data_IF_359152321403
#
_entry.id   IF_359152321403
#
_cell.length_a   1.000
_cell.length_b   1.000
_cell.length_c   1.000
_cell.angle_alpha   90.00
_cell.angle_beta   90.00
_cell.angle_gamma   90.00
#
_symmetry.space_group_name_H-M   'P 1'
#
loop_
_entity.id
_entity.type
_entity.pdbx_description
1 polymer ?
#
# COMPACT_ATOMS: atom_id res chain seq x y z
N UNK A 1 -49.57 1.83 29.39
CA UNK A 1 -48.73 3.13 29.15
C UNK A 1 -46.97 2.81 29.72
N UNK A 2 -46.81 1.30 30.70
CA UNK A 2 -45.41 0.62 31.10
C UNK A 2 -44.84 0.22 29.94
N UNK A 3 -45.68 0.04 28.62
CA UNK A 3 -44.91 -0.44 27.43
C UNK A 3 -44.82 1.01 26.65
N UNK A 4 -45.33 2.11 26.46
CA UNK A 4 -44.77 3.01 25.70
C UNK A 4 -43.24 3.72 26.52
N UNK A 5 -43.25 3.39 27.80
CA UNK A 5 -42.24 4.27 28.55
C UNK A 5 -41.11 3.26 28.54
N UNK A 6 -40.84 1.99 28.16
CA UNK A 6 -39.81 0.73 28.14
C UNK A 6 -39.75 0.83 26.78
N UNK A 7 -40.37 1.23 25.74
CA UNK A 7 -40.21 1.47 23.69
C UNK A 7 -39.16 2.52 23.74
N UNK A 8 -40.01 4.04 24.69
CA UNK A 8 -38.73 5.07 24.86
C UNK A 8 -37.47 5.20 25.36
N UNK A 9 -37.33 4.15 26.33
CA UNK A 9 -35.96 3.73 27.25
C UNK A 9 -35.23 3.15 26.16
N UNK A 10 -35.56 1.94 24.98
CA UNK A 10 -34.81 1.08 24.36
C UNK A 10 -34.50 2.08 23.47
N UNK A 11 -35.32 3.06 23.02
CA UNK A 11 -35.45 4.25 21.58
C UNK A 11 -34.34 4.90 22.06
N UNK A 12 -33.81 5.43 23.20
CA UNK A 12 -32.99 6.19 23.46
C UNK A 12 -31.41 5.36 23.82
N UNK A 13 -31.88 4.43 24.43
CA UNK A 13 -30.46 3.18 24.49
C UNK A 13 -30.20 3.14 23.09
N UNK A 14 -30.97 2.68 22.24
CA UNK A 14 -30.04 2.46 20.59
C UNK A 14 -29.63 3.61 20.12
N UNK A 15 -30.28 4.57 20.56
CA UNK A 15 -29.73 5.93 19.84
C UNK A 15 -28.58 6.38 20.20
N UNK A 16 -28.13 5.99 22.24
CA UNK A 16 -26.83 6.67 21.82
C UNK A 16 -25.82 5.80 22.01
N UNK A 17 -26.48 4.20 21.61
CA UNK A 17 -25.32 3.05 20.91
C UNK A 17 -25.12 3.59 19.59
N UNK A 18 -25.90 3.75 18.92
CA UNK A 18 -25.64 4.26 17.48
C UNK A 18 -24.26 5.31 17.44
N UNK A 19 -24.82 6.57 18.18
CA UNK A 19 -23.47 7.63 18.32
C UNK A 19 -22.73 7.56 18.79
N UNK A 20 -22.72 6.74 19.90
CA UNK A 20 -20.97 6.25 20.35
C UNK A 20 -20.60 5.28 19.04
N UNK A 21 -21.20 4.44 18.14
CA UNK A 21 -20.46 3.73 17.05
C UNK A 21 -20.19 4.44 16.31
N UNK A 22 -20.99 5.55 15.56
CA UNK A 22 -20.49 6.53 14.82
C UNK A 22 -19.42 7.59 15.68
N UNK A 23 -19.26 7.61 16.32
CA UNK A 23 -18.04 8.30 16.88
C UNK A 23 -16.89 7.56 16.77
N UNK A 24 -17.15 6.51 17.06
CA UNK A 24 -15.75 5.02 16.84
C UNK A 24 -15.36 4.94 15.43
N UNK A 25 -16.18 5.22 14.84
CA UNK A 25 -15.62 4.74 13.20
C UNK A 25 -15.52 5.88 12.40
N UNK A 26 -15.47 7.36 12.85
CA UNK A 26 -15.03 8.60 12.79
C UNK A 26 -13.69 8.87 13.27
N UNK A 27 -13.45 8.59 14.38
CA UNK A 27 -12.11 8.17 14.97
C UNK A 27 -11.02 7.50 13.96
N UNK A 28 -12.32 6.13 13.73
CA UNK A 28 -10.79 5.34 12.98
C UNK A 28 -10.86 5.75 11.31
N UNK A 29 -11.23 6.03 11.20
CA UNK A 29 -11.63 6.84 9.58
C UNK A 29 -10.43 7.82 9.61
N UNK A 30 -10.15 8.69 10.67
CA UNK A 30 -9.61 9.77 10.64
C UNK A 30 -8.24 9.27 10.78
N UNK A 31 -7.73 8.61 11.63
CA UNK A 31 -6.27 8.00 12.00
C UNK A 31 -5.81 7.21 10.51
N UNK A 32 -6.52 6.38 9.92
CA UNK A 32 -6.91 5.94 8.71
C UNK A 32 -6.21 6.83 7.34
N UNK A 33 -7.31 7.82 7.55
CA UNK A 33 -6.73 9.09 6.32
C UNK A 33 -5.47 9.46 6.94
N UNK A 34 -5.04 9.91 8.21
CA UNK A 34 -3.83 10.33 8.81
C UNK A 34 -2.80 10.07 8.02
N UNK A 35 -2.93 8.35 8.65
CA UNK A 35 -1.39 7.49 7.83
C UNK A 35 -1.52 7.02 6.66
N UNK A 36 -2.93 7.42 6.08
CA UNK A 36 -2.46 7.30 4.25
C UNK A 36 -1.76 8.50 3.69
N UNK A 37 -2.06 9.59 4.70
CA UNK A 37 -1.60 11.32 3.83
C UNK A 37 0.14 10.86 4.12
N UNK A 38 0.32 10.76 5.41
CA UNK A 38 2.09 10.39 5.68
C UNK A 38 2.33 9.19 5.30
N UNK A 39 1.52 8.34 4.92
CA UNK A 39 2.55 6.71 4.17
C UNK A 39 2.77 8.27 2.31
N UNK A 40 1.80 8.65 1.92
CA UNK A 40 1.62 9.06 0.76
C UNK A 40 2.96 10.19 0.77
N UNK A 41 2.97 10.89 1.77
CA UNK A 41 4.52 12.17 1.64
C UNK A 41 5.45 11.41 1.99
N UNK A 42 5.62 10.11 2.44
CA UNK A 42 7.27 9.68 2.54
C UNK A 42 7.51 9.03 1.41
N UNK A 43 6.67 8.70 0.77
CA UNK A 43 6.10 7.96 -0.83
C UNK A 43 6.70 9.17 -1.61
N UNK A 44 6.09 10.04 -1.20
CA UNK A 44 6.92 11.13 -2.67
C UNK A 44 8.52 12.08 -1.93
N UNK A 45 8.95 11.54 -0.90
CA UNK A 45 10.21 11.53 -0.18
C UNK A 45 10.75 10.61 -1.20
N UNK A 46 10.70 9.07 -0.92
CA UNK A 46 11.39 8.20 -1.49
C UNK A 46 11.69 8.67 -3.46
N UNK A 47 10.43 9.39 -3.97
CA UNK A 47 10.52 9.44 -4.70
C UNK A 47 12.04 10.15 -5.55
N UNK A 48 11.54 11.43 -4.65
CA UNK A 48 12.81 12.41 -4.61
C UNK A 48 14.14 11.90 -4.70
N UNK A 49 14.57 11.44 -3.53
CA UNK A 49 15.81 10.08 -3.68
C UNK A 49 15.86 9.20 -4.49
N UNK A 50 15.00 8.61 -5.06
CA UNK A 50 15.07 7.61 -6.28
C UNK A 50 15.52 8.10 -7.08
N UNK A 51 14.95 9.89 -7.79
CA UNK A 51 15.16 10.20 -8.99
C UNK A 51 17.12 11.23 -8.75
N UNK A 52 17.38 11.10 -7.79
CA UNK A 52 18.88 12.09 -7.29
C UNK A 52 20.09 10.78 -6.88
N UNK A 53 19.11 9.62 -7.13
CA UNK A 53 20.29 8.23 -7.29
C UNK A 53 20.19 7.72 -5.41
N UNK A 54 19.78 8.19 -4.57
CA UNK A 54 20.25 8.10 -3.17
C UNK A 54 19.14 6.76 -3.01
N UNK A 55 19.47 5.58 -3.09
CA UNK A 55 18.50 4.62 -3.20
C UNK A 55 17.80 4.07 -2.08
N UNK A 56 19.25 3.73 -1.21
CA UNK A 56 19.12 3.35 0.37
C UNK A 56 18.07 4.42 1.13
N UNK A 57 18.70 5.66 0.58
CA UNK A 57 17.55 6.94 1.27
C UNK A 57 15.66 6.15 0.94
N UNK A 58 16.07 6.42 -0.11
CA UNK A 58 14.34 6.00 -0.83
C UNK A 58 14.08 4.76 -0.48
N UNK A 59 14.63 3.74 -0.05
CA UNK A 59 14.14 2.33 0.51
C UNK A 59 13.46 2.59 2.23
N UNK A 60 14.40 3.39 2.73
CA UNK A 60 14.05 4.06 4.03
C UNK A 60 12.76 4.64 4.23
N UNK A 61 11.90 5.44 3.15
CA UNK A 61 11.10 6.41 3.03
C UNK A 61 10.38 5.52 2.64
N UNK A 62 9.88 4.80 1.94
CA UNK A 62 9.14 3.67 1.68
C UNK A 62 9.24 2.59 2.39
N UNK A 63 10.05 2.38 3.56
CA UNK A 63 9.88 1.18 4.48
C UNK A 63 8.88 1.92 5.69
N UNK A 64 8.65 3.38 5.99
CA UNK A 64 8.28 4.08 6.57
C UNK A 64 6.83 4.10 5.82
N UNK A 65 6.75 4.37 4.86
CA UNK A 65 4.77 4.56 4.11
C UNK A 65 4.19 3.22 4.52
N UNK A 66 5.28 2.01 4.17
CA UNK A 66 4.49 0.64 4.48
C UNK A 66 4.49 0.69 6.26
N UNK A 67 5.10 0.81 6.58
CA UNK A 67 5.00 0.75 8.43
C UNK A 67 3.23 2.09 8.81
N UNK A 68 3.28 2.72 8.02
CA UNK A 68 1.81 3.85 8.14
C UNK A 68 0.63 2.62 7.37
N UNK A 69 0.86 2.12 6.61
CA UNK A 69 -0.31 1.29 4.91
C UNK A 69 0.53 -0.10 4.54
N UNK A 70 0.18 -0.79 5.37
CA UNK A 70 1.05 -2.00 4.81
C UNK A 70 0.58 -2.85 3.87
N UNK A 71 -0.79 -2.19 3.19
CA UNK A 71 -1.56 -2.73 2.05
C UNK A 71 -1.38 -1.87 0.97
N UNK A 72 -0.60 -0.95 0.86
CA UNK A 72 0.04 0.15 -0.20
C UNK A 72 0.70 -0.48 -1.42
N UNK A 73 -0.33 -0.91 -2.53
CA UNK A 73 0.35 -0.96 -3.70
C UNK A 73 1.51 -0.51 -4.45
N UNK A 74 0.98 0.98 -4.60
CA UNK A 74 2.19 2.10 -4.68
C UNK A 74 3.75 2.03 -3.87
N UNK A 75 3.43 1.49 -2.65
CA UNK A 75 4.70 1.89 -2.20
C UNK A 75 5.72 -0.19 -2.24
N UNK A 76 4.85 -1.15 -2.28
CA UNK A 76 5.70 -1.97 -2.82
C UNK A 76 6.02 -1.72 -4.26
N UNK A 77 5.42 -1.49 -5.49
CA UNK A 77 5.71 -0.85 -6.84
C UNK A 77 7.20 -0.15 -6.45
N UNK A 78 6.96 1.08 -6.05
CA UNK A 78 8.72 1.59 -5.51
C UNK A 78 9.31 0.93 -4.82
N UNK A 79 9.27 0.55 -4.17
CA UNK A 79 10.43 -0.36 -3.45
C UNK A 79 10.74 -1.42 -4.16
N UNK A 80 10.11 -2.19 -5.04
CA UNK A 80 10.75 -2.97 -6.39
C UNK A 80 11.42 -2.34 -7.30
N UNK A 81 11.45 -1.17 -7.79
CA UNK A 81 11.80 -0.63 -8.50
C UNK A 81 13.32 0.01 -7.99
N UNK A 82 13.24 0.43 -6.49
CA UNK A 82 14.61 0.57 -5.78
C UNK A 82 15.16 -0.62 -5.91
N UNK A 83 15.31 -1.52 -5.65
CA UNK A 83 15.82 -2.95 -5.43
C UNK A 83 16.08 -3.01 -6.77
N UNK A 84 15.53 -2.61 -7.88
CA UNK A 84 16.07 -3.44 -9.05
C UNK A 84 17.38 -2.28 -9.56
N UNK A 85 17.46 -0.98 -9.06
CA UNK A 85 18.22 -0.02 -8.95
C UNK A 85 19.82 -0.26 -8.57
N UNK A 86 19.29 -1.01 -6.87
CA UNK A 86 20.07 -1.34 -6.46
C UNK A 86 21.21 -2.73 -6.98
N UNK A 87 20.14 -3.36 -7.85
CA UNK A 87 21.26 -4.56 -8.32
C UNK A 87 20.28 -5.72 -7.78
N UNK A 88 19.18 -5.78 -6.98
CA UNK A 88 18.67 -6.90 -6.57
C UNK A 88 17.22 -7.05 -7.01
N UNK A 89 17.90 -8.24 -8.17
CA UNK A 89 16.40 -7.99 -9.11
C UNK A 89 15.43 -9.25 -8.49
N UNK A 90 16.01 -10.21 -7.46
CA UNK A 90 15.30 -11.12 -6.81
C UNK A 90 14.19 -9.95 -5.93
N UNK A 91 14.44 -9.39 -5.27
CA UNK A 91 13.93 -8.73 -4.03
C UNK A 91 12.79 -7.31 -4.86
N UNK A 92 13.21 -7.37 -5.86
CA UNK A 92 12.48 -6.47 -6.87
C UNK A 92 11.50 -7.05 -7.48
N UNK A 93 11.64 -8.33 -8.01
CA UNK A 93 10.66 -9.07 -8.56
C UNK A 93 9.44 -9.36 -7.65
N UNK A 94 10.48 -9.65 -6.64
CA UNK A 94 9.32 -10.12 -5.38
C UNK A 94 7.87 -8.99 -4.97
N UNK A 95 8.85 -7.50 -4.71
CA UNK A 95 7.95 -6.35 -4.24
C UNK A 95 6.82 -6.24 -5.16
N UNK A 96 7.58 -6.19 -7.09
CA UNK A 96 6.73 -6.00 -7.90
C UNK A 96 5.13 -7.19 -7.87
N UNK A 97 5.38 -8.43 -7.56
CA UNK A 97 4.43 -9.59 -7.17
C UNK A 97 3.25 -8.95 -6.42
N UNK A 98 4.02 -8.64 -4.80
CA UNK A 98 3.11 -7.84 -4.29
C UNK A 98 2.32 -7.03 -4.17
N UNK A 99 2.68 -5.81 -4.94
CA UNK A 99 2.02 -4.97 -5.74
C UNK A 99 0.44 -5.39 -6.82
N UNK A 100 0.99 -6.24 -7.06
CA UNK A 100 0.29 -7.07 -8.19
C UNK A 100 -0.95 -7.88 -7.35
N UNK A 101 -0.58 -8.48 -6.50
CA UNK A 101 -1.53 -8.78 -5.32
C UNK A 101 -2.40 -8.18 -4.93
N UNK A 102 -1.76 -6.96 -4.64
CA UNK A 102 -2.76 -6.04 -3.70
C UNK A 102 -3.74 -5.27 -5.04
N UNK A 103 -3.16 -5.16 -6.24
CA UNK A 103 -3.67 -4.64 -6.95
C UNK A 103 -3.58 -4.98 -8.60
N UNK A 104 -4.69 -6.19 -8.92
CA UNK A 104 -4.44 -6.59 -9.82
C UNK A 104 -4.47 -6.03 -11.05
N UNK A 105 -4.73 -4.85 -11.40
CA UNK A 105 -5.27 -3.68 -12.57
C UNK A 105 -3.74 -3.10 -13.22
N UNK A 106 -2.68 -3.29 -11.88
CA UNK A 106 -1.20 -2.41 -11.96
C UNK A 106 -0.81 -2.73 -12.87
N UNK A 107 -1.35 -2.31 -14.07
CA UNK A 107 -0.72 -2.34 -15.43
C UNK A 107 0.79 -2.01 -15.58
N UNK A 108 1.35 -1.15 -15.27
CA UNK A 108 2.77 -0.78 -15.08
C UNK A 108 4.27 -1.55 -14.28
N UNK A 109 3.45 -2.08 -13.39
CA UNK A 109 4.32 -3.16 -12.76
C UNK A 109 3.66 -4.38 -13.59
N UNK A 110 2.82 -4.99 -13.92
CA UNK A 110 2.51 -6.11 -15.41
C UNK A 110 3.38 -5.98 -15.86
N UNK A 111 3.87 -4.87 -17.06
CA UNK A 111 4.25 -4.45 -17.73
C UNK A 111 5.94 -4.77 -17.54
N UNK A 112 6.35 -4.65 -16.45
CA UNK A 112 7.54 -4.75 -16.41
C UNK A 112 7.88 -5.97 -16.07
N UNK A 113 6.99 -6.66 -15.20
CA UNK A 113 7.36 -8.34 -14.73
C UNK A 113 7.31 -9.45 -16.52
N UNK A 114 6.28 -8.49 -16.98
CA UNK A 114 6.37 -9.04 -18.30
C UNK A 114 7.22 -8.85 -18.84
N UNK A 115 8.03 -7.66 -19.27
CA UNK A 115 9.40 -7.33 -20.02
C UNK A 115 10.52 -8.22 -19.64
N UNK A 116 10.76 -8.01 -18.23
CA UNK A 116 11.86 -9.04 -17.04
C UNK A 116 11.89 -10.93 -17.70
N UNK A 117 10.55 -11.06 -17.73
CA UNK A 117 10.53 -12.36 -18.36
C UNK A 117 10.83 -13.05 -19.13
N UNK A 118 10.39 -11.59 -20.39
CA UNK A 118 10.72 -11.85 -22.27
C UNK A 118 12.51 -11.62 -22.27
N UNK A 119 13.01 -10.78 -21.48
CA UNK A 119 14.42 -10.89 -21.37
C UNK A 119 15.56 -12.26 -20.61
N UNK A 120 14.78 -13.04 -19.67
CA UNK A 120 15.10 -14.18 -18.94
C UNK A 120 14.78 -14.98 -20.57
N UNK A 121 14.08 -15.04 -21.23
CA UNK A 121 13.87 -16.38 -22.21
C UNK A 121 14.73 -15.88 -23.40
N UNK A 122 14.89 -14.45 -23.91
CA UNK A 122 15.90 -14.42 -24.56
C UNK A 122 17.12 -14.92 -24.59
N UNK A 123 17.54 -14.61 -23.02
CA UNK A 123 18.70 -14.95 -22.49
C UNK A 123 19.44 -16.42 -22.39
N UNK A 124 18.07 -17.06 -22.24
CA UNK A 124 18.30 -18.43 -22.02
C UNK A 124 18.32 -19.06 -23.91
N UNK A 125 17.75 -18.24 -24.74
CA UNK A 125 17.61 -18.81 -25.94
C UNK A 125 19.00 -18.56 -26.62
N UNK A 126 19.71 -17.86 -25.92
CA UNK A 126 21.03 -16.87 -26.94
C UNK A 126 21.89 -18.17 -25.93
N UNK A 127 21.68 -18.35 -24.71
CA UNK A 127 22.79 -19.62 -24.16
C UNK A 127 22.85 -20.58 -24.90
N UNK A 128 21.65 -21.58 -25.22
CA UNK A 128 21.28 -22.55 -25.70
C UNK A 128 21.61 -22.78 -27.44
N UNK A 129 22.09 -21.42 -28.02
CA UNK A 129 22.99 -21.53 -29.31
C UNK A 129 23.95 -21.71 -28.95
#
# INVERSE_FOLDING_TARGET
>A
MRNLLVRLNAMEQNSRFLADSLSSLKLETNVSEKNMNEALRHLSKSLRYFYAGDYREALKEVDLALELNPDLALAYARRGSIYYKLGDVQRATINWNLALRLDPEYTDVRNILKALNENKLKSASIIEE
#
